data_IF_314308706415
#
_entry.id   IF_314308706415
#
_cell.length_a   1.000
_cell.length_b   1.000
_cell.length_c   1.000
_cell.angle_alpha   90.00
_cell.angle_beta   90.00
_cell.angle_gamma   90.00
#
_symmetry.space_group_name_H-M   'P 1'
#
loop_
_entity.id
_entity.type
_entity.pdbx_description
1 polymer ?
#
# COMPACT_ATOMS: atom_id res chain seq x y z
N UNK A 1 -11.01 44.00 66.37
CA UNK A 1 -12.17 43.37 66.91
C UNK A 1 -12.18 42.17 66.89
N UNK A 2 -11.86 41.06 67.70
CA UNK A 2 -12.23 40.22 68.50
C UNK A 2 -13.19 39.09 68.03
N UNK A 3 -12.61 37.85 68.21
CA UNK A 3 -13.10 36.63 69.14
C UNK A 3 -14.19 35.92 68.83
N UNK A 4 -13.58 34.46 68.61
CA UNK A 4 -13.49 33.66 69.56
C UNK A 4 -13.43 32.08 69.69
N UNK A 5 -12.60 31.37 70.19
CA UNK A 5 -12.84 30.23 70.78
C UNK A 5 -12.81 28.96 70.04
N UNK A 6 -12.06 27.86 70.39
CA UNK A 6 -11.83 26.36 70.31
C UNK A 6 -13.17 25.67 71.18
N UNK A 7 -13.78 24.56 70.87
CA UNK A 7 -13.78 23.21 71.61
C UNK A 7 -13.55 21.84 71.57
N UNK A 8 -12.24 21.17 72.25
CA UNK A 8 -11.81 19.74 72.21
C UNK A 8 -12.88 19.09 72.82
N UNK A 9 -13.50 17.60 72.55
CA UNK A 9 -13.98 16.83 73.16
C UNK A 9 -13.31 15.33 72.70
N UNK A 10 -13.15 14.97 74.17
CA UNK A 10 -12.30 13.45 74.57
C UNK A 10 -13.30 13.10 75.24
N UNK A 11 -14.00 11.86 74.91
CA UNK A 11 -14.45 10.62 76.92
C UNK A 11 -13.92 9.32 76.02
N UNK A 12 -12.63 8.68 76.72
CA UNK A 12 -13.39 7.74 77.73
C UNK A 12 -13.70 6.50 77.51
N UNK A 13 -12.81 5.23 77.95
CA UNK A 13 -12.83 4.14 77.65
C UNK A 13 -13.86 3.39 78.53
N UNK A 14 -14.61 1.92 79.40
CA UNK A 14 -13.79 1.20 79.91
C UNK A 14 -14.21 -0.34 79.32
N UNK A 15 -12.73 -1.01 79.08
CA UNK A 15 -12.81 -2.19 80.06
C UNK A 15 -13.88 -3.14 80.48
N UNK A 16 -13.94 -4.23 79.46
CA UNK A 16 -12.88 -5.63 79.97
C UNK A 16 -13.67 -6.44 80.64
N UNK A 17 -14.23 -7.25 80.01
CA UNK A 17 -14.77 -8.80 80.54
C UNK A 17 -14.07 -10.19 79.91
N UNK A 18 -13.35 -11.06 80.43
CA UNK A 18 -13.12 -12.32 80.56
C UNK A 18 -13.39 -13.43 81.24
N UNK A 19 -13.96 -14.60 81.59
CA UNK A 19 -12.95 -15.87 80.64
C UNK A 19 -13.55 -16.89 79.96
N UNK A 20 -12.92 -17.83 79.55
CA UNK A 20 -12.71 -19.60 79.38
C UNK A 20 -14.02 -19.80 79.03
N UNK A 21 -12.75 -21.50 78.67
CA UNK A 21 -12.09 -21.69 77.98
C UNK A 21 -12.65 -22.87 76.37
N UNK A 22 -11.48 -23.33 75.31
CA UNK A 22 -12.01 -24.78 75.02
C UNK A 22 -12.49 -25.31 74.31
N UNK A 23 -12.18 -26.02 73.55
CA UNK A 23 -10.85 -26.33 72.63
C UNK A 23 -10.24 -26.37 71.12
N UNK A 24 -8.60 -26.67 71.43
CA UNK A 24 -7.97 -26.97 70.11
C UNK A 24 -8.57 -28.19 68.93
N UNK A 25 -8.61 -27.46 67.42
CA UNK A 25 -8.73 -28.15 66.66
C UNK A 25 -7.91 -27.85 65.79
N UNK A 26 -6.93 -28.36 65.27
CA UNK A 26 -5.94 -28.66 63.92
C UNK A 26 -5.86 -27.62 63.09
N UNK A 27 -4.53 -27.17 62.98
CA UNK A 27 -4.05 -26.54 61.68
C UNK A 27 -4.87 -27.17 60.50
N UNK A 28 -5.39 -26.55 59.64
CA UNK A 28 -5.53 -27.06 58.29
C UNK A 28 -4.66 -25.97 57.32
N UNK A 29 -3.56 -26.42 55.94
CA UNK A 29 -3.10 -25.74 55.13
C UNK A 29 -4.08 -24.18 54.64
N UNK A 30 -3.27 -22.85 54.75
CA UNK A 30 -3.70 -21.94 53.76
C UNK A 30 -3.58 -22.11 52.19
N UNK A 31 -4.70 -22.61 51.86
CA UNK A 31 -4.93 -22.54 50.60
C UNK A 31 -4.89 -21.17 49.88
N UNK A 32 -3.39 -21.32 49.57
CA UNK A 32 -2.92 -20.16 48.36
C UNK A 32 -3.61 -19.92 47.30
N UNK A 33 -4.73 -18.92 47.06
CA UNK A 33 -4.99 -18.53 45.87
C UNK A 33 -3.70 -18.94 44.71
N UNK A 34 -4.04 -19.49 43.67
CA UNK A 34 -3.48 -19.97 42.29
C UNK A 34 -3.65 -18.42 41.38
N UNK A 35 -2.60 -17.62 41.81
CA UNK A 35 -2.26 -16.68 41.02
C UNK A 35 -1.88 -16.99 39.46
N UNK A 36 -2.97 -17.61 38.98
CA UNK A 36 -3.08 -17.91 37.66
C UNK A 36 -1.82 -16.88 36.82
N UNK A 37 -0.67 -17.05 36.53
CA UNK A 37 0.11 -16.37 35.92
C UNK A 37 -0.09 -15.20 35.06
N UNK A 38 -0.11 -14.07 35.35
CA UNK A 38 -0.24 -12.90 34.18
C UNK A 38 0.75 -13.39 33.20
N UNK A 39 -0.04 -13.10 32.24
CA UNK A 39 0.68 -13.46 30.99
C UNK A 39 2.16 -12.39 31.00
N UNK A 40 2.84 -12.67 30.10
CA UNK A 40 3.99 -12.06 30.55
C UNK A 40 3.87 -10.15 29.61
N UNK A 41 3.56 -9.41 30.58
CA UNK A 41 4.11 -8.21 29.91
C UNK A 41 4.48 -7.71 28.42
N UNK A 42 3.82 -7.57 28.00
CA UNK A 42 4.02 -7.04 26.54
C UNK A 42 5.43 -6.32 26.68
N UNK A 43 6.54 -6.90 26.03
CA UNK A 43 7.80 -6.45 25.62
C UNK A 43 7.83 -4.68 24.90
N UNK A 44 7.72 -3.90 25.74
CA UNK A 44 7.65 -2.42 24.86
C UNK A 44 9.03 -2.30 24.20
N UNK A 45 8.66 -1.88 22.71
CA UNK A 45 9.89 -0.85 21.84
C UNK A 45 10.50 -1.29 20.63
N UNK A 46 9.60 -2.34 20.10
CA UNK A 46 9.93 -3.38 18.82
C UNK A 46 9.09 -4.32 18.61
N UNK A 47 8.81 -4.78 17.23
CA UNK A 47 7.95 -5.86 16.32
C UNK A 47 8.41 -7.35 17.10
N UNK A 48 7.15 -7.74 17.09
CA UNK A 48 7.19 -8.99 17.54
C UNK A 48 8.27 -9.87 16.44
N UNK A 49 8.58 -9.53 15.40
CA UNK A 49 9.55 -10.21 14.18
C UNK A 49 10.02 -9.17 13.04
N UNK A 50 10.98 -9.74 13.16
CA UNK A 50 11.61 -8.23 12.09
C UNK A 50 11.62 -9.10 10.89
N UNK A 51 11.21 -8.36 9.67
CA UNK A 51 10.83 -8.87 8.67
C UNK A 51 12.23 -8.56 7.51
N UNK A 52 12.41 -9.51 6.44
CA UNK A 52 13.24 -9.83 5.64
C UNK A 52 13.06 -8.53 4.53
N UNK A 53 13.85 -7.27 4.18
CA UNK A 53 14.11 -6.43 2.98
C UNK A 53 12.85 -7.66 1.77
N UNK A 54 13.29 -8.59 1.99
CA UNK A 54 12.19 -9.62 0.83
C UNK A 54 10.61 -9.10 0.87
N UNK A 55 10.53 -9.36 2.59
CA UNK A 55 9.27 -9.42 2.67
C UNK A 55 8.58 -8.48 2.83
N UNK A 56 9.11 -6.96 3.21
CA UNK A 56 8.71 -5.50 3.34
C UNK A 56 8.61 -5.60 1.93
N UNK A 57 8.90 -5.52 0.90
CA UNK A 57 9.25 -5.52 -0.41
C UNK A 57 7.75 -5.92 -1.07
N UNK A 58 7.46 -7.75 -0.60
CA UNK A 58 6.36 -8.64 -0.94
C UNK A 58 5.10 -7.67 -0.31
N UNK A 59 5.31 -7.44 0.68
CA UNK A 59 3.88 -6.69 1.37
C UNK A 59 3.97 -5.18 1.30
N UNK A 60 4.56 -4.48 0.12
CA UNK A 60 4.07 -3.68 -0.45
C UNK A 60 3.70 -3.58 -1.56
N UNK A 61 4.31 -4.77 -2.57
CA UNK A 61 3.60 -5.52 -3.56
C UNK A 61 2.47 -5.81 -3.82
N UNK A 62 1.86 -6.57 -2.68
CA UNK A 62 0.25 -7.10 -2.20
C UNK A 62 0.05 -6.01 -2.31
N UNK A 63 0.25 -4.97 -0.96
CA UNK A 63 -0.93 -3.42 -0.88
C UNK A 63 -1.00 -3.15 -2.58
N UNK A 64 0.10 -2.85 -3.50
CA UNK A 64 -0.22 -2.14 -4.60
C UNK A 64 -1.16 -3.00 -5.31
N UNK A 65 -0.95 -4.25 -5.11
CA UNK A 65 -2.07 -5.21 -6.02
C UNK A 65 -3.47 -5.61 -6.10
N UNK A 66 -3.41 -5.14 -4.46
CA UNK A 66 -4.64 -5.62 -4.03
C UNK A 66 -6.02 -3.99 -4.70
N UNK A 67 -6.58 -4.77 -5.40
CA UNK A 67 -7.58 -3.72 -5.87
C UNK A 67 -8.01 -2.87 -4.76
N UNK A 68 -8.47 -1.63 -5.23
CA UNK A 68 -9.45 -0.92 -4.44
C UNK A 68 -10.98 -0.85 -4.59
N UNK A 69 -11.69 -0.64 -2.87
CA UNK A 69 -12.75 -0.55 -2.32
C UNK A 69 -13.66 -0.27 -3.14
N UNK A 70 -15.02 -1.24 -3.59
CA UNK A 70 -15.93 -0.35 -3.86
C UNK A 70 -16.29 1.48 -3.43
N UNK A 71 -15.94 1.23 -2.04
CA UNK A 71 -16.45 2.02 -1.31
C UNK A 71 -15.45 3.57 -1.68
N UNK A 72 -13.94 3.26 -1.95
CA UNK A 72 -12.88 4.28 -2.52
C UNK A 72 -12.87 4.61 -4.07
N UNK A 73 -13.68 3.86 -4.87
CA UNK A 73 -14.11 3.94 -6.55
C UNK A 73 -15.16 4.29 -6.57
N UNK A 74 -16.26 4.80 -5.78
CA UNK A 74 -17.55 5.06 -5.32
C UNK A 74 -17.48 6.56 -5.05
N UNK A 75 -15.67 7.30 -4.52
CA UNK A 75 -15.70 8.19 -3.75
C UNK A 75 -14.56 9.18 -4.72
N UNK A 76 -15.02 8.66 -6.35
CA UNK A 76 -13.37 9.68 -7.06
C UNK A 76 -13.75 11.11 -6.83
N UNK A 77 -12.55 11.16 -6.65
CA UNK A 77 -12.21 12.93 -6.22
C UNK A 77 -11.84 12.77 -5.00
N UNK A 78 -12.07 11.94 -3.69
CA UNK A 78 -12.24 12.45 -2.79
C UNK A 78 -10.93 12.47 -2.48
N UNK A 79 -10.88 13.36 -1.80
CA UNK A 79 -9.14 13.94 -1.14
C UNK A 79 -8.96 13.61 0.05
N UNK A 80 -7.94 13.29 0.92
CA UNK A 80 -7.50 13.07 2.03
C UNK A 80 -6.08 13.36 2.40
N UNK A 81 -5.77 13.72 3.57
CA UNK A 81 -4.54 14.23 4.00
C UNK A 81 -3.46 12.91 4.78
N UNK A 82 -2.09 12.31 4.51
CA UNK A 82 -2.04 11.71 4.97
C UNK A 82 -0.89 12.67 6.55
N UNK A 83 -0.86 12.43 7.42
CA UNK A 83 -0.34 13.21 8.23
C UNK A 83 1.40 12.41 8.94
N UNK A 84 2.40 13.06 9.64
CA UNK A 84 3.21 13.13 10.35
C UNK A 84 3.01 13.46 11.38
N UNK A 85 2.72 13.37 12.24
CA UNK A 85 2.98 14.05 14.13
C UNK A 85 4.20 13.34 14.76
N UNK A 86 5.20 14.22 15.70
CA UNK A 86 5.86 13.88 16.51
C UNK A 86 5.66 13.55 17.99
N UNK A 87 5.75 12.14 18.45
CA UNK A 87 4.74 12.01 20.26
C UNK A 87 6.55 11.36 20.93
N UNK A 88 5.96 11.76 22.08
CA UNK A 88 6.45 11.55 23.10
C UNK A 88 5.33 11.00 23.89
N UNK A 89 5.40 9.82 23.79
CA UNK A 89 4.57 8.90 24.62
C UNK A 89 4.32 8.51 26.33
N UNK A 90 3.34 8.89 26.57
CA UNK A 90 2.51 8.99 27.83
C UNK A 90 3.91 8.00 28.75
N UNK A 91 3.79 6.57 28.44
CA UNK A 91 4.08 5.17 29.08
C UNK A 91 6.15 5.04 28.85
N UNK A 92 6.21 6.48 28.02
CA UNK A 92 7.85 6.21 27.76
C UNK A 92 8.42 7.59 27.22
N UNK A 93 8.50 8.76 28.47
CA UNK A 93 8.78 9.86 28.24
C UNK A 93 9.85 9.98 27.65
N UNK A 94 11.12 8.83 27.67
CA UNK A 94 12.37 9.12 27.42
C UNK A 94 12.39 8.76 25.96
N UNK A 95 11.36 8.09 24.70
CA UNK A 95 11.24 8.31 23.57
C UNK A 95 10.97 9.08 22.84
N UNK A 96 10.72 9.64 21.31
CA UNK A 96 10.58 10.62 20.27
C UNK A 96 10.34 9.49 19.35
N UNK A 97 8.87 9.20 18.76
CA UNK A 97 8.11 8.57 18.08
C UNK A 97 7.53 9.14 16.84
N UNK A 98 7.08 8.80 15.58
CA UNK A 98 6.40 9.57 14.77
C UNK A 98 5.00 8.94 14.73
N UNK A 99 3.82 9.22 14.59
CA UNK A 99 2.58 8.42 14.47
C UNK A 99 2.43 9.15 13.16
N UNK A 100 1.88 8.31 11.95
CA UNK A 100 1.33 8.45 11.23
C UNK A 100 0.18 7.83 10.61
N UNK A 101 -1.18 8.88 9.86
CA UNK A 101 -2.01 8.70 9.72
C UNK A 101 -2.96 9.61 8.61
N UNK A 102 -4.16 9.31 8.67
CA UNK A 102 -5.07 9.74 7.80
C UNK A 102 -6.42 10.60 8.27
N UNK A 103 -6.63 12.06 7.36
CA UNK A 103 -8.03 12.27 7.39
C UNK A 103 -8.50 12.49 6.37
N UNK A 104 -10.00 12.75 6.27
CA UNK A 104 -10.51 13.82 5.21
C UNK A 104 -10.31 14.89 5.04
N UNK A 105 -10.38 15.90 6.29
CA UNK A 105 -10.49 16.98 6.96
C UNK A 105 -9.11 17.54 7.54
N UNK A 106 -9.15 18.66 8.09
CA UNK A 106 -7.93 19.51 8.90
C UNK A 106 -7.82 18.15 9.76
N UNK A 107 -5.91 18.07 9.33
CA UNK A 107 -4.88 18.00 10.52
C UNK A 107 -5.24 18.17 11.90
N UNK A 108 -5.20 19.62 12.14
CA UNK A 108 -5.55 20.26 13.24
C UNK A 108 -6.50 19.29 14.14
N UNK A 109 -7.62 19.24 13.80
CA UNK A 109 -8.83 18.56 14.47
C UNK A 109 -8.74 16.86 14.60
N UNK A 110 -7.58 16.01 14.33
CA UNK A 110 -6.93 15.16 14.31
C UNK A 110 -5.92 14.90 15.18
N UNK A 111 -5.13 16.42 15.06
CA UNK A 111 -4.21 16.33 16.29
C UNK A 111 -4.42 16.41 17.78
N UNK A 112 -5.60 17.47 17.95
CA UNK A 112 -6.49 17.67 18.70
C UNK A 112 -6.93 16.81 19.58
N UNK A 113 -7.66 15.66 18.60
CA UNK A 113 -8.47 14.17 18.99
C UNK A 113 -7.11 13.60 19.77
N UNK A 114 -6.18 13.00 19.18
CA UNK A 114 -4.72 12.08 19.24
C UNK A 114 -4.35 13.10 20.57
N UNK A 115 -4.54 14.43 21.00
CA UNK A 115 -4.09 15.48 22.20
C UNK A 115 -4.84 14.90 23.23
N UNK A 116 -6.32 14.65 23.21
CA UNK A 116 -7.12 14.55 23.95
C UNK A 116 -7.49 12.96 24.10
N UNK A 117 -7.51 12.06 23.09
CA UNK A 117 -7.72 10.38 23.32
C UNK A 117 -6.44 9.88 24.28
N UNK A 118 -5.31 9.82 23.65
CA UNK A 118 -4.00 9.74 24.15
C UNK A 118 -3.36 10.08 25.28
N UNK A 119 -3.34 11.50 25.46
CA UNK A 119 -2.70 11.90 26.90
C UNK A 119 -1.20 11.81 26.29
N UNK A 120 -0.74 11.91 25.50
CA UNK A 120 1.02 11.54 25.37
C UNK A 120 1.10 13.65 25.91
N UNK A 121 2.60 12.77 26.42
CA UNK A 121 3.46 14.05 27.04
C UNK A 121 3.00 15.39 25.92
N UNK A 122 3.72 14.74 24.88
CA UNK A 122 4.04 15.82 23.90
C UNK A 122 3.31 15.41 22.52
N UNK A 123 2.46 15.78 21.41
CA UNK A 123 1.96 15.93 19.95
C UNK A 123 2.42 17.22 19.34
N UNK A 124 3.51 17.20 18.34
CA UNK A 124 3.80 18.31 17.29
C UNK A 124 3.19 17.71 16.50
N UNK A 125 2.77 19.13 15.62
CA UNK A 125 2.24 19.15 13.86
C UNK A 125 2.76 19.11 12.67
N UNK A 126 2.81 18.70 11.67
CA UNK A 126 3.53 19.11 10.54
C UNK A 126 3.54 20.15 9.96
N UNK A 127 4.40 21.02 10.95
CA UNK A 127 4.67 22.62 10.22
C UNK A 127 5.50 22.71 9.29
N UNK A 128 6.54 21.64 9.07
CA UNK A 128 7.71 22.15 7.43
C UNK A 128 7.63 20.95 6.54
N UNK A 129 5.94 20.63 6.44
CA UNK A 129 6.31 20.11 5.05
C UNK A 129 5.93 20.36 3.83
N UNK A 130 6.88 20.70 2.89
CA UNK A 130 6.17 21.64 1.52
C UNK A 130 5.60 20.74 0.40
N UNK A 131 5.70 19.81 0.33
CA UNK A 131 4.74 18.81 -0.20
C UNK A 131 3.07 18.08 0.15
N UNK A 132 2.74 18.73 1.63
CA UNK A 132 2.25 18.47 1.88
C UNK A 132 0.56 19.06 1.26
N UNK A 133 -0.12 18.25 0.67
CA UNK A 133 -1.30 18.52 -0.45
C UNK A 133 -2.39 17.25 -0.31
N UNK A 134 -3.73 17.26 0.19
CA UNK A 134 -4.59 16.17 -0.18
C UNK A 134 -4.64 15.48 -1.17
N UNK A 135 -4.35 14.08 -0.79
CA UNK A 135 -4.21 13.50 -2.35
C UNK A 135 -5.23 12.52 -2.79
N UNK A 136 -5.76 11.71 -3.75
CA UNK A 136 -6.41 10.98 -3.98
C UNK A 136 -5.60 9.71 -3.30
N UNK A 137 -6.45 8.53 -3.12
CA UNK A 137 -6.20 7.48 -2.85
C UNK A 137 -5.40 7.39 -1.11
N UNK A 138 -5.69 8.70 -0.23
CA UNK A 138 -4.90 8.68 1.20
C UNK A 138 -4.75 7.51 1.71
N UNK A 139 -6.07 6.41 2.30
CA UNK A 139 -5.89 5.46 2.63
C UNK A 139 -5.11 4.47 2.01
N UNK A 140 -4.42 4.29 0.87
CA UNK A 140 -3.76 3.16 0.26
C UNK A 140 -2.24 3.62 0.63
N UNK A 141 -2.13 4.84 0.54
CA UNK A 141 -0.81 5.91 0.95
C UNK A 141 -0.76 5.43 2.11
N UNK A 142 -1.33 5.56 3.09
CA UNK A 142 -1.12 5.13 4.69
C UNK A 142 -0.50 3.51 4.52
N UNK A 143 -1.61 2.86 3.96
CA UNK A 143 -1.27 1.54 3.72
C UNK A 143 0.45 1.23 3.56
N UNK A 144 0.33 1.50 2.46
CA UNK A 144 1.72 1.65 1.51
C UNK A 144 3.12 2.08 2.50
N UNK A 145 2.85 3.66 3.53
CA UNK A 145 3.65 3.90 4.28
C UNK A 145 3.59 3.08 5.83
N UNK A 146 2.72 2.41 6.33
CA UNK A 146 2.61 1.63 7.34
C UNK A 146 3.68 0.54 6.71
N UNK A 147 3.45 -0.25 5.72
CA UNK A 147 4.08 -1.90 5.11
C UNK A 147 5.86 -1.37 5.24
N UNK A 148 5.88 -0.04 4.43
CA UNK A 148 7.34 0.29 4.32
C UNK A 148 8.44 0.51 5.42
N UNK A 149 7.40 1.05 6.65
CA UNK A 149 7.90 1.07 7.99
C UNK A 149 7.38 -0.07 8.79
N UNK A 150 6.79 -1.01 8.66
CA UNK A 150 6.57 -2.06 9.55
C UNK A 150 8.03 -2.76 10.31
N UNK A 151 8.83 -2.20 10.00
CA UNK A 151 10.22 -2.87 10.92
C UNK A 151 10.48 -2.18 12.23
N UNK A 152 9.67 -0.69 11.92
CA UNK A 152 9.67 0.29 12.60
C UNK A 152 8.48 0.67 13.78
N UNK A 153 8.01 -0.24 13.78
CA UNK A 153 7.05 0.05 14.27
C UNK A 153 7.04 -0.69 16.05
N UNK A 154 6.77 1.10 16.44
CA UNK A 154 7.16 1.19 17.89
C UNK A 154 5.69 0.89 18.80
N UNK A 155 5.85 -0.30 19.52
CA UNK A 155 4.59 -0.89 20.38
C UNK A 155 4.64 -0.13 21.97
N UNK A 156 3.97 0.11 22.48
CA UNK A 156 3.77 0.26 23.89
C UNK A 156 2.36 0.39 23.86
N UNK A 157 1.73 0.63 25.34
CA UNK A 157 0.21 0.29 26.15
C UNK A 157 0.24 1.87 26.17
N UNK A 158 -0.63 2.48 25.21
CA UNK A 158 -1.37 3.62 25.07
C UNK A 158 -2.89 3.41 25.98
N UNK A 159 -2.83 4.47 27.47
CA UNK A 159 -3.97 4.63 27.85
C UNK A 159 -5.20 5.46 27.39
N UNK A 160 -5.09 4.68 26.10
CA UNK A 160 -6.81 5.70 25.51
C UNK A 160 -8.01 5.35 25.52
N UNK A 161 -8.13 6.60 26.84
CA UNK A 161 -9.43 6.51 27.57
C UNK A 161 -9.09 5.55 28.67
N UNK A 162 -10.38 4.88 28.91
CA UNK A 162 -9.98 3.99 30.23
C UNK A 162 -9.42 2.35 30.07
N UNK A 163 -8.98 2.49 28.87
CA UNK A 163 -9.03 0.77 28.16
C UNK A 163 -6.88 1.28 27.53
N UNK A 164 -6.56 0.05 27.80
CA UNK A 164 -5.03 0.18 26.86
C UNK A 164 -5.26 -0.24 25.57
N UNK A 165 -4.94 -0.16 24.93
CA UNK A 165 -4.72 0.15 23.43
C UNK A 165 -3.82 -0.19 22.51
N UNK A 166 -3.29 -0.81 21.75
CA UNK A 166 -2.01 -0.94 20.84
C UNK A 166 -2.67 -0.31 19.67
N UNK A 167 -1.45 0.58 19.47
CA UNK A 167 -1.53 1.41 17.79
C UNK A 167 -0.58 0.81 17.63
N UNK A 168 -1.29 0.49 15.75
CA UNK A 168 -0.26 0.14 14.54
C UNK A 168 0.97 1.61 13.90
N UNK A 169 0.55 2.35 13.99
CA UNK A 169 0.25 3.79 13.38
C UNK A 169 1.41 4.63 14.05
N UNK A 170 2.56 4.09 15.16
CA UNK A 170 3.49 4.43 16.20
C UNK A 170 4.84 3.97 15.38
N UNK A 171 5.93 4.66 14.77
CA UNK A 171 7.10 4.35 14.69
C UNK A 171 8.59 4.94 14.97
N UNK A 172 9.09 4.08 15.27
CA UNK A 172 10.34 4.43 16.05
C UNK A 172 11.56 4.91 14.57
N UNK A 173 11.24 6.20 14.07
CA UNK A 173 11.73 6.74 13.18
C UNK A 173 11.73 8.50 13.26
N UNK A 174 13.18 8.77 12.81
CA UNK A 174 12.80 10.25 12.77
C UNK A 174 11.91 10.99 11.96
N UNK A 175 11.48 12.01 12.44
CA UNK A 175 10.41 12.70 11.52
C UNK A 175 10.75 12.91 9.94
N UNK A 176 12.22 12.96 9.84
CA UNK A 176 12.55 13.81 8.16
C UNK A 176 12.31 12.27 7.28
N UNK A 177 12.51 10.82 7.67
CA UNK A 177 12.76 10.11 7.41
C UNK A 177 10.92 9.52 6.92
N UNK A 178 10.37 9.32 7.84
CA UNK A 178 9.13 9.41 7.95
C UNK A 178 8.50 9.89 6.94
N UNK A 179 8.93 11.30 7.06
CA UNK A 179 7.99 12.91 5.76
C UNK A 179 8.43 12.25 4.65
N UNK A 180 9.99 12.05 4.05
CA UNK A 180 10.19 11.56 3.01
C UNK A 180 9.65 10.12 2.42
N UNK A 181 9.26 9.20 3.08
CA UNK A 181 7.96 8.02 2.70
C UNK A 181 6.70 8.42 2.44
N UNK A 182 6.34 9.80 3.28
CA UNK A 182 4.76 9.94 3.13
C UNK A 182 5.07 10.94 2.04
N UNK A 183 5.59 11.22 1.86
CA UNK A 183 5.64 12.12 0.69
C UNK A 183 5.80 11.30 -0.77
N UNK A 184 6.81 10.45 -0.89
CA UNK A 184 6.62 9.16 -1.73
C UNK A 184 5.89 8.74 -2.27
N UNK A 185 4.73 7.64 -1.74
CA UNK A 185 3.53 7.51 -1.29
C UNK A 185 2.28 8.46 -1.73
N UNK A 186 2.28 9.47 -1.27
CA UNK A 186 1.90 10.86 -2.03
C UNK A 186 1.85 11.29 -3.58
N UNK A 187 2.83 10.79 -3.70
CA UNK A 187 3.56 11.56 -4.71
C UNK A 187 2.84 10.73 -6.09
N UNK A 188 2.99 9.54 -5.04
CA UNK A 188 2.59 8.09 -6.08
C UNK A 188 1.10 8.15 -6.66
N UNK A 189 -0.03 8.50 -5.63
CA UNK A 189 -1.06 8.68 -5.30
C UNK A 189 -1.57 9.87 -6.43
N UNK A 190 -0.67 10.64 -6.27
CA UNK A 190 -0.96 12.18 -7.38
C UNK A 190 -1.07 11.60 -8.88
N UNK A 191 -0.21 10.34 -9.11
CA UNK A 191 -0.26 10.41 -10.09
C UNK A 191 -1.20 9.31 -11.11
N UNK A 192 -2.42 8.75 -9.92
CA UNK A 192 -3.27 8.49 -10.08
C UNK A 192 -3.12 6.51 -10.59
N UNK A 193 -2.56 6.25 -9.98
CA UNK A 193 -2.03 4.83 -10.68
C UNK A 193 -3.11 3.56 -10.77
N UNK A 194 -4.23 3.85 -10.07
CA UNK A 194 -5.60 2.85 -10.55
C UNK A 194 -6.32 3.65 -11.57
N UNK A 195 -6.84 2.70 -12.41
CA UNK A 195 -8.01 2.84 -13.26
C UNK A 195 -9.16 2.59 -12.24
N UNK A 196 -10.21 2.54 -13.68
CA UNK A 196 -12.02 2.62 -12.87
C UNK A 196 -12.10 0.83 -12.30
N UNK A 197 -11.72 0.29 -12.60
CA UNK A 197 -12.11 -1.40 -12.25
C UNK A 197 -10.76 -1.40 -10.78
N UNK A 198 -10.22 -0.13 -10.69
CA UNK A 198 -9.59 -0.62 -9.02
C UNK A 198 -8.29 -0.97 -8.99
N UNK A 199 -8.18 -1.61 -10.21
CA UNK A 199 -6.79 -2.04 -10.32
C UNK A 199 -5.48 -1.39 -10.78
N UNK A 200 -4.46 -1.36 -10.90
CA UNK A 200 -3.26 -0.83 -11.42
C UNK A 200 -3.58 -0.51 -12.77
N UNK A 201 -2.87 0.72 -13.30
CA UNK A 201 -2.76 0.73 -14.98
C UNK A 201 -1.83 0.15 -15.27
N UNK A 202 -1.84 -0.37 -16.95
CA UNK A 202 -0.81 -1.02 -17.14
C UNK A 202 0.35 -0.70 -17.24
N UNK A 203 0.72 0.59 -17.23
CA UNK A 203 1.90 1.29 -17.12
C UNK A 203 2.24 1.45 -15.44
N UNK A 204 1.59 0.98 -14.35
CA UNK A 204 1.69 0.49 -13.17
C UNK A 204 2.31 -0.67 -12.59
N UNK A 205 1.07 -1.78 -13.28
CA UNK A 205 1.38 -2.98 -13.37
C UNK A 205 2.69 -3.47 -13.92
N UNK A 206 2.76 -3.24 -15.31
CA UNK A 206 3.76 -3.56 -15.88
C UNK A 206 5.35 -3.15 -15.00
N UNK A 207 5.49 -1.51 -14.69
CA UNK A 207 6.25 -1.18 -13.70
C UNK A 207 6.51 -1.87 -12.42
N UNK A 208 5.76 -2.39 -11.92
CA UNK A 208 5.80 -3.33 -10.17
C UNK A 208 6.01 -5.20 -10.32
N UNK A 209 5.78 -5.44 -11.90
CA UNK A 209 6.01 -6.90 -12.40
C UNK A 209 7.97 -6.56 -12.90
N UNK A 210 8.01 -5.69 -13.67
CA UNK A 210 9.23 -5.73 -13.89
C UNK A 210 10.49 -4.94 -12.93
N UNK A 211 10.51 -4.21 -11.33
CA UNK A 211 10.72 -3.58 -10.74
C UNK A 211 12.46 -4.58 -10.60
N UNK A 212 12.17 -5.92 -10.16
CA UNK A 212 13.07 -6.89 -9.76
C UNK A 212 13.75 -7.07 -10.83
N UNK A 213 13.67 -6.67 -11.85
CA UNK A 213 14.78 -7.13 -13.30
C UNK A 213 15.83 -6.31 -13.81
N UNK A 214 15.77 -5.71 -12.93
CA UNK A 214 17.11 -3.99 -13.01
C UNK A 214 17.50 -4.14 -11.57
N UNK A 215 17.70 -4.90 -10.64
CA UNK A 215 18.56 -4.55 -9.32
C UNK A 215 18.92 -6.06 -9.46
N UNK A 216 20.03 -6.25 -9.28
CA UNK A 216 20.53 -7.51 -8.86
C UNK A 216 20.56 -7.75 -7.92
N UNK A 217 20.29 -8.45 -7.40
CA UNK A 217 19.91 -9.11 -6.31
C UNK A 217 21.63 -9.32 -5.40
N UNK A 218 22.37 -8.44 -5.22
CA UNK A 218 23.12 -8.57 -4.57
C UNK A 218 23.09 -8.44 -2.90
N UNK A 219 23.47 -9.89 -2.44
CA UNK A 219 23.85 -9.94 -1.05
C UNK A 219 23.88 -8.56 -0.44
N UNK A 220 23.47 -9.10 1.04
CA UNK A 220 23.64 -8.52 2.10
C UNK A 220 23.17 -6.69 2.58
N UNK A 221 21.73 -7.19 1.87
CA UNK A 221 20.52 -5.99 2.50
C UNK A 221 20.41 -6.33 4.27
N UNK A 222 20.68 -5.49 4.97
CA UNK A 222 20.50 -4.92 6.30
C UNK A 222 19.10 -5.07 6.79
N UNK A 223 18.55 -5.58 7.26
CA UNK A 223 17.14 -5.26 7.99
C UNK A 223 17.20 -3.93 8.53
N UNK A 224 18.16 -2.97 8.86
CA UNK A 224 17.75 -1.78 9.02
C UNK A 224 18.34 -0.85 7.99
N UNK A 225 18.92 -1.44 6.75
CA UNK A 225 18.82 -0.71 5.46
C UNK A 225 17.89 -0.42 4.99
N UNK A 226 17.84 1.18 5.07
CA UNK A 226 16.32 1.62 5.08
C UNK A 226 16.47 2.74 3.25
N UNK A 227 18.39 2.85 3.32
CA UNK A 227 18.32 3.67 2.11
C UNK A 227 18.57 2.84 0.65
N UNK A 228 18.53 1.50 0.61
CA UNK A 228 18.83 0.68 -0.64
C UNK A 228 16.88 0.65 -0.96
N UNK A 229 16.30 0.08 0.22
CA UNK A 229 14.93 0.47 -0.44
C UNK A 229 14.18 1.39 -0.22
N UNK A 230 14.47 2.28 -0.03
CA UNK A 230 13.86 3.87 -0.21
C UNK A 230 14.60 4.25 -1.47
N UNK A 231 15.65 4.16 -2.38
CA UNK A 231 15.79 4.41 -3.49
C UNK A 231 15.17 3.08 -4.35
N UNK A 232 14.85 2.13 -4.35
CA UNK A 232 13.83 1.20 -5.09
C UNK A 232 12.52 1.90 -5.44
N UNK A 233 12.05 2.23 -3.97
CA UNK A 233 10.42 2.46 -4.04
C UNK A 233 10.39 3.72 -4.62
N UNK A 234 11.48 4.45 -4.05
CA UNK A 234 11.19 6.08 -4.21
C UNK A 234 11.71 6.28 -5.98
N UNK A 235 11.99 5.30 -6.54
CA UNK A 235 12.53 5.04 -8.48
C UNK A 235 11.10 4.26 -8.81
N UNK A 236 10.40 3.55 -8.02
CA UNK A 236 9.49 2.56 -8.57
C UNK A 236 8.07 4.05 -8.60
N UNK A 237 7.78 4.68 -7.28
CA UNK A 237 6.76 6.09 -7.34
C UNK A 237 7.05 6.92 -8.04
N UNK A 238 7.83 7.32 -8.32
CA UNK A 238 8.09 8.58 -8.85
C UNK A 238 9.05 8.07 -10.55
N UNK A 239 8.15 7.67 -11.74
CA UNK A 239 8.66 7.66 -12.81
C UNK A 239 8.84 9.17 -13.57
N UNK A 240 9.86 8.93 -14.36
CA UNK A 240 10.10 9.88 -15.19
C UNK A 240 8.99 10.27 -16.63
N UNK A 241 8.77 11.22 -17.00
CA UNK A 241 7.55 11.40 -17.98
C UNK A 241 8.35 10.92 -19.00
N UNK A 242 9.49 10.82 -19.34
CA UNK A 242 9.63 9.91 -20.94
C UNK A 242 9.47 8.24 -20.85
N UNK A 243 9.66 7.83 -19.18
CA UNK A 243 9.07 6.58 -19.06
C UNK A 243 7.87 6.40 -19.25
N UNK A 244 7.06 6.88 -18.94
CA UNK A 244 5.44 7.06 -19.56
C UNK A 244 4.93 7.04 -20.65
N UNK A 245 5.73 8.19 -21.33
CA UNK A 245 6.02 8.52 -22.68
C UNK A 245 5.95 7.02 -23.72
N UNK A 246 7.05 6.76 -23.44
CA UNK A 246 8.02 5.50 -24.00
C UNK A 246 6.71 4.74 -23.93
N UNK A 247 6.43 4.08 -22.89
CA UNK A 247 5.75 2.95 -22.10
C UNK A 247 4.19 3.18 -23.66
N UNK A 248 3.62 4.15 -23.51
CA UNK A 248 2.55 4.37 -23.73
C UNK A 248 2.47 4.18 -25.34
N UNK A 249 4.16 4.94 -26.30
CA UNK A 249 4.41 4.17 -27.14
C UNK A 249 4.38 2.92 -27.83
N UNK A 250 5.31 2.07 -26.66
CA UNK A 250 6.32 0.81 -27.17
C UNK A 250 5.23 0.13 -26.94
N UNK A 251 3.93 -0.17 -25.67
CA UNK A 251 3.05 -0.80 -25.06
C UNK A 251 1.76 -0.84 -26.45
N UNK A 252 1.50 -0.48 -27.31
CA UNK A 252 0.40 -0.73 -28.19
C UNK A 252 1.34 -1.43 -29.79
N UNK A 253 2.38 -0.42 -29.51
CA UNK A 253 3.58 -1.11 -30.90
C UNK A 253 4.02 -2.62 -30.51
N UNK A 254 4.34 -3.48 -29.40
CA UNK A 254 4.43 -4.67 -29.17
C UNK A 254 3.61 -5.68 -29.40
N UNK A 255 1.77 -4.90 -29.37
CA UNK A 255 0.97 -5.64 -29.57
C UNK A 255 1.03 -5.56 -30.89
N UNK A 256 0.59 -4.98 -31.46
CA UNK A 256 0.74 -4.53 -33.30
C UNK A 256 1.86 -5.77 -33.69
N UNK A 257 3.03 -5.67 -32.81
CA UNK A 257 4.08 -6.73 -33.81
C UNK A 257 3.66 -7.76 -34.02
N UNK A 258 3.02 -8.70 -33.13
CA UNK A 258 2.33 -9.94 -32.68
C UNK A 258 1.97 -9.97 -34.25
N UNK A 259 1.60 -8.92 -35.19
CA UNK A 259 1.04 -9.09 -36.29
C UNK A 259 2.20 -8.51 -37.46
N UNK A 260 3.26 -8.47 -37.18
CA UNK A 260 4.01 -7.98 -37.49
C UNK A 260 4.01 -8.16 -39.14
N UNK A 261 3.90 -10.10 -39.54
CA UNK A 261 3.97 -10.17 -41.34
C UNK A 261 2.68 -9.73 -41.55
N UNK A 262 1.56 -9.58 -41.41
CA UNK A 262 0.40 -9.39 -41.15
C UNK A 262 0.40 -7.73 -41.99
N UNK A 263 0.85 -6.95 -40.86
CA UNK A 263 1.35 -5.35 -41.36
C UNK A 263 2.34 -5.58 -42.61
N UNK A 264 3.42 -6.09 -42.51
CA UNK A 264 4.24 -5.78 -43.18
C UNK A 264 3.47 -6.28 -45.13
N UNK A 265 2.88 -7.28 -44.90
CA UNK A 265 1.85 -7.67 -45.79
C UNK A 265 1.02 -6.66 -46.20
N UNK A 266 0.02 -6.06 -45.51
CA UNK A 266 -0.80 -4.95 -45.77
C UNK A 266 0.00 -4.00 -46.30
N UNK A 267 1.23 -3.44 -45.45
CA UNK A 267 1.78 -1.88 -46.44
C UNK A 267 2.79 -2.81 -47.81
N UNK A 268 3.23 -3.66 -47.62
CA UNK A 268 4.02 -4.48 -49.04
C UNK A 268 2.41 -4.40 -49.91
N UNK A 269 1.26 -4.59 -49.86
CA UNK A 269 -0.11 -4.52 -50.73
C UNK A 269 -0.25 -2.58 -51.18
N UNK A 270 -0.08 -2.03 -50.28
CA UNK A 270 -0.46 -0.81 -50.59
C UNK A 270 0.67 -0.47 -51.57
N UNK A 271 2.02 -0.66 -51.12
CA UNK A 271 3.23 -0.03 -51.81
C UNK A 271 3.22 -0.42 -53.38
N UNK A 272 2.95 -1.86 -53.69
CA UNK A 272 2.64 -2.37 -55.00
C UNK A 272 1.85 -1.41 -56.08
N UNK A 273 0.32 -1.47 -54.90
CA UNK A 273 -0.86 -1.12 -55.28
C UNK A 273 0.08 0.49 -55.96
N UNK A 274 0.12 1.63 -54.76
CA UNK A 274 1.14 2.62 -55.12
C UNK A 274 1.74 2.73 -56.23
N UNK A 275 2.91 1.81 -56.57
CA UNK A 275 3.58 1.91 -57.70
C UNK A 275 3.12 1.71 -58.95
N UNK A 276 2.42 0.24 -59.23
CA UNK A 276 1.19 -0.34 -60.07
C UNK A 276 0.24 0.38 -60.27
N UNK A 277 -0.22 1.79 -60.94
CA UNK A 277 -0.89 2.35 -61.23
C UNK A 277 -2.56 1.71 -61.62
N UNK A 278 -3.42 1.95 -61.16
CA UNK A 278 -4.50 0.58 -60.81
C UNK A 278 -5.16 -0.18 -61.91
N UNK A 279 -4.04 -1.19 -61.71
CA UNK A 279 -4.91 -2.11 -62.98
C UNK A 279 -5.82 -3.20 -62.31
N UNK A 280 -6.48 -3.96 -62.69
CA UNK A 280 -7.77 -4.30 -62.35
C UNK A 280 -7.25 -5.50 -61.33
N UNK A 281 -5.88 -5.74 -62.28
CA UNK A 281 -5.21 -6.98 -61.51
C UNK A 281 -4.30 -6.44 -59.94
N UNK A 282 -3.92 -5.21 -59.78
CA UNK A 282 -3.34 -4.63 -58.37
C UNK A 282 -4.60 -4.94 -57.40
N UNK A 283 -5.92 -4.74 -58.22
CA UNK A 283 -6.99 -4.21 -57.11
C UNK A 283 -7.51 -5.82 -56.72
N UNK A 284 -7.64 -6.57 -57.49
CA UNK A 284 -7.64 -8.37 -57.04
C UNK A 284 -6.68 -8.64 -56.12
N UNK A 285 -5.29 -8.12 -56.33
CA UNK A 285 -4.48 -8.71 -55.56
C UNK A 285 -4.21 -8.21 -54.39
N UNK A 286 -4.97 -6.88 -53.71
CA UNK A 286 -5.09 -6.08 -52.99
C UNK A 286 -6.05 -6.65 -51.61
N UNK A 287 -7.57 -7.63 -52.63
CA UNK A 287 -8.47 -7.80 -52.38
C UNK A 287 -8.13 -9.25 -51.61
N UNK A 288 -7.01 -10.26 -52.42
CA UNK A 288 -6.82 -11.65 -52.03
C UNK A 288 -5.80 -11.32 -50.46
N UNK A 289 -5.08 -10.00 -50.56
CA UNK A 289 -4.29 -10.22 -49.54
C UNK A 289 -4.69 -9.96 -48.28
N UNK A 290 -6.18 -9.31 -48.79
CA UNK A 290 -6.64 -8.15 -47.17
C UNK A 290 -7.95 -9.40 -46.95
N UNK A 291 -8.27 -10.21 -47.66
CA UNK A 291 -9.22 -11.14 -47.00
C UNK A 291 -8.98 -12.13 -46.02
N UNK A 292 -7.92 -12.64 -46.16
CA UNK A 292 -7.50 -13.72 -44.43
C UNK A 292 -7.15 -12.22 -43.23
N UNK A 293 -6.53 -11.39 -43.41
CA UNK A 293 -6.78 -10.23 -42.36
C UNK A 293 -7.98 -10.04 -41.85
N UNK A 294 -9.36 -10.02 -42.60
CA UNK A 294 -10.46 -9.87 -42.46
C UNK A 294 -11.17 -10.78 -41.76
N UNK A 295 -10.37 -12.01 -42.01
CA UNK A 295 -11.01 -13.62 -41.41
C UNK A 295 -10.19 -13.55 -39.98
N UNK A 296 -9.44 -13.27 -39.75
CA UNK A 296 -8.28 -13.18 -38.69
C UNK A 296 -8.92 -12.01 -37.51
N UNK A 297 -9.03 -11.46 -37.89
CA UNK A 297 -10.05 -10.03 -37.50
C UNK A 297 -11.24 -9.99 -36.92
N UNK A 298 -12.01 -10.98 -37.69
CA UNK A 298 -13.41 -10.99 -37.44
C UNK A 298 -13.12 -12.52 -35.86
N UNK A 299 -12.43 -12.92 -35.65
CA UNK A 299 -12.08 -14.09 -35.56
C UNK A 299 -13.00 -14.90 -35.65
N UNK A 300 -12.79 -15.45 -37.41
CA UNK A 300 -13.20 -16.47 -37.88
C UNK A 300 -12.70 -17.63 -37.18
N UNK A 301 -12.59 -18.35 -36.30
CA UNK A 301 -11.89 -19.22 -36.18
C UNK A 301 -11.97 -20.58 -37.17
N UNK A 302 -10.49 -20.44 -37.37
CA UNK A 302 -10.17 -21.22 -38.71
C UNK A 302 -9.79 -22.78 -38.77
N UNK A 303 -9.91 -24.33 -39.07
CA UNK A 303 -9.94 -24.17 -40.46
C UNK A 303 -11.07 -24.89 -41.05
N UNK A 304 -12.11 -24.12 -41.49
CA UNK A 304 -12.61 -24.82 -43.02
C UNK A 304 -12.38 -23.78 -43.92
N UNK A 305 -11.68 -22.51 -43.86
CA UNK A 305 -11.32 -21.79 -45.19
C UNK A 305 -9.84 -22.09 -46.07
N UNK A 306 -8.82 -22.50 -45.39
CA UNK A 306 -7.52 -22.54 -45.67
C UNK A 306 -7.78 -23.68 -47.31
N UNK A 307 -8.39 -25.03 -47.05
CA UNK A 307 -8.79 -26.05 -47.74
C UNK A 307 -9.58 -25.55 -49.26
N UNK A 308 -10.76 -24.96 -48.57
CA UNK A 308 -10.99 -24.28 -50.15
C UNK A 308 -10.91 -23.03 -51.01
N UNK A 309 -9.52 -22.22 -50.08
CA UNK A 309 -8.73 -21.43 -50.94
C UNK A 309 -8.05 -21.80 -51.51
N UNK A 310 -7.15 -23.21 -51.38
CA UNK A 310 -6.37 -23.95 -51.78
C UNK A 310 -7.25 -24.45 -52.99
N UNK A 311 -8.10 -25.20 -53.01
CA UNK A 311 -9.08 -25.71 -54.00
C UNK A 311 -9.20 -24.51 -54.56
N UNK A 312 -9.52 -23.71 -54.49
CA UNK A 312 -10.39 -22.38 -55.68
C UNK A 312 -8.57 -22.11 -56.44
N UNK A 313 -7.62 -22.37 -55.47
CA UNK A 313 -6.26 -21.56 -56.34
C UNK A 313 -5.66 -22.75 -57.33
N UNK A 314 -6.09 -23.82 -57.15
CA UNK A 314 -5.76 -24.95 -57.91
C UNK A 314 -6.58 -25.37 -59.24
N UNK A 315 -8.06 -24.88 -58.87
CA UNK A 315 -9.10 -24.78 -59.70
C UNK A 315 -8.54 -23.54 -60.81
N UNK A 316 -8.62 -22.39 -60.43
CA UNK A 316 -7.85 -21.41 -61.04
C UNK A 316 -6.79 -21.62 -62.36
N UNK A 317 -5.86 -21.81 -61.71
CA UNK A 317 -4.55 -22.45 -62.13
C UNK A 317 -4.53 -23.24 -63.42
N UNK A 318 -5.41 -24.53 -63.03
CA UNK A 318 -5.69 -25.50 -64.38
C UNK A 318 -6.95 -24.80 -65.01
N UNK A 319 -7.38 -23.62 -65.31
CA UNK A 319 -8.53 -23.27 -66.11
C UNK A 319 -7.34 -22.84 -67.45
N UNK A 320 -6.51 -21.61 -66.88
CA UNK A 320 -5.81 -20.16 -66.95
C UNK A 320 -4.41 -20.85 -67.55
N UNK A 321 -3.85 -21.91 -67.10
CA UNK A 321 -2.37 -22.04 -67.08
C UNK A 321 -2.27 -23.49 -67.70
N UNK A 322 -2.89 -24.37 -67.78
CA UNK A 322 -2.61 -25.73 -68.60
C UNK A 322 -4.19 -26.38 -69.52
#
# INVERSE_FOLDING_TARGET
MLNQRCSSSVSTTPAAETPAPQPEQTAQPRREASESPRAPSRCKGTPRQLLKPSQVDAAIADILNRPLTKAQLNAPGELGNNYVFEVIPKSDPSKRVVKIGVTKGSERYRLKQIKSHCKHVLVEDQQDDPEHVPVPFYLKAEKLIHAELQNFLYVFDCHCGDRSKSHSEYFDVDRATAQEITQRWRRFCQLRPYGADGRLTPFWDHRLRNRNRRVSFESEESIYDHDKRRQRWERFANPRRIEMVVYDIVAPLVKIWRWKWQVATILQSFYIAYLVYPSSASIIWIGIVWAPFCAETMKLETPVTIPAIWRWIEWFLKEYFF
#
